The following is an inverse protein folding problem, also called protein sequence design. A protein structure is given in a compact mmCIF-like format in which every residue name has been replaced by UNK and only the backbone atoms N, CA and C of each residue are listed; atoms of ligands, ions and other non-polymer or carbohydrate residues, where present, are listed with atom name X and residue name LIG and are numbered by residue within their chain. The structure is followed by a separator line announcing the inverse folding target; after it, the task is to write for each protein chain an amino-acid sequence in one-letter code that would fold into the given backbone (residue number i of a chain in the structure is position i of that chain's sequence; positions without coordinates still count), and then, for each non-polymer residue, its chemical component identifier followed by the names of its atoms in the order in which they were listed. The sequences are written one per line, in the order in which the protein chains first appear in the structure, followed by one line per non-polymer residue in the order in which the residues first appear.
data_IF_023357811779
#
_entry.id   IF_023357811779
#
_cell.length_a   1.000
_cell.length_b   1.000
_cell.length_c   1.000
_cell.angle_alpha   90.00
_cell.angle_beta   90.00
_cell.angle_gamma   90.00
#
_symmetry.space_group_name_H-M   'P 1'
#
loop_
_entity.id
_entity.type
_entity.pdbx_description
1 polymer ?
#
# COMPACT_ATOMS: atom_id res chain seq x y z
N UNK A 1 22.78 3.55 -13.15
CA UNK A 1 21.75 2.28 -14.13
C UNK A 1 20.08 1.92 -13.14
N UNK A 2 19.51 2.01 -14.11
CA UNK A 2 18.34 1.17 -13.37
C UNK A 2 18.27 -0.26 -13.19
N UNK A 3 18.08 -0.97 -11.50
CA UNK A 3 18.02 -2.05 -11.25
C UNK A 3 17.27 -2.58 -11.99
N UNK A 4 17.59 -4.03 -12.15
CA UNK A 4 16.56 -5.15 -12.87
C UNK A 4 15.49 -5.10 -11.67
N UNK A 5 14.13 -5.00 -12.09
CA UNK A 5 12.74 -5.20 -10.72
C UNK A 5 13.14 -6.23 -10.24
N UNK A 6 13.22 -7.64 -10.85
CA UNK A 6 13.44 -8.71 -10.64
C UNK A 6 14.21 -8.76 -9.37
N UNK A 7 15.49 -8.62 -9.02
CA UNK A 7 16.71 -8.76 -8.46
C UNK A 7 15.97 -7.95 -6.86
N UNK A 8 14.93 -7.26 -6.99
CA UNK A 8 14.04 -7.21 -5.58
C UNK A 8 13.44 -7.70 -4.90
N UNK A 9 13.32 -8.88 -5.48
CA UNK A 9 12.80 -10.53 -5.17
C UNK A 9 13.59 -11.20 -3.84
N UNK A 10 15.06 -10.73 -4.03
CA UNK A 10 15.49 -11.53 -3.07
C UNK A 10 15.82 -10.98 -1.72
N UNK A 11 14.97 -12.21 -0.72
CA UNK A 11 15.16 -11.59 0.69
C UNK A 11 16.33 -10.99 1.28
N UNK A 12 15.82 -9.72 2.28
CA UNK A 12 17.23 -8.98 2.24
C UNK A 12 17.57 -9.93 4.02
N UNK A 13 18.88 -9.86 4.10
CA UNK A 13 19.52 -10.52 5.31
C UNK A 13 18.90 -9.60 6.92
N UNK A 14 18.76 -10.56 7.50
CA UNK A 14 18.36 -10.12 9.11
C UNK A 14 16.87 -10.73 9.54
N UNK A 15 16.83 -9.84 10.53
CA UNK A 15 15.24 -10.25 10.96
C UNK A 15 14.29 -9.02 10.55
N UNK A 16 13.13 -10.28 9.88
CA UNK A 16 11.98 -9.23 9.36
C UNK A 16 11.69 -8.06 10.66
N UNK A 17 11.16 -6.95 10.13
CA UNK A 17 10.71 -5.67 11.55
C UNK A 17 9.22 -6.53 11.89
N UNK A 18 8.26 -6.64 10.52
CA UNK A 18 6.92 -7.00 11.06
C UNK A 18 6.89 -8.61 10.36
N UNK A 19 5.81 -9.19 10.91
CA UNK A 19 4.85 -10.36 9.63
C UNK A 19 3.61 -9.56 9.71
N UNK A 20 3.06 -10.05 8.31
CA UNK A 20 1.94 -9.82 8.29
C UNK A 20 1.27 -11.11 7.32
N UNK A 21 0.05 -11.46 6.91
CA UNK A 21 -0.37 -11.83 5.95
C UNK A 21 -1.51 -11.50 5.16
N UNK A 22 -1.06 -11.21 3.78
CA UNK A 22 -2.17 -10.74 2.47
C UNK A 22 -2.85 -11.59 2.10
N UNK A 23 -4.07 -11.13 1.77
CA UNK A 23 -5.06 -11.92 0.73
C UNK A 23 -6.82 -11.19 0.66
N UNK A 24 -7.32 -11.48 0.00
CA UNK A 24 -8.59 -10.78 -0.35
C UNK A 24 -8.12 -9.82 -1.70
N UNK A 25 -7.22 -10.06 -2.16
CA UNK A 25 -6.34 -9.09 -3.02
C UNK A 25 -6.75 -8.99 -4.42
N UNK A 26 -6.66 -7.22 -4.65
CA UNK A 26 -7.11 -7.03 -5.73
C UNK A 26 -6.30 -6.18 -6.81
N UNK A 27 -5.82 -6.41 -7.83
CA UNK A 27 -4.92 -5.01 -8.51
C UNK A 27 -5.85 -4.75 -9.65
N UNK A 28 -5.98 -3.57 -9.24
CA UNK A 28 -7.04 -2.81 -10.53
C UNK A 28 -5.09 -1.37 -10.87
N UNK A 29 -5.55 -1.45 -12.15
CA UNK A 29 -4.39 -0.31 -12.76
C UNK A 29 -5.11 0.26 -13.86
N UNK A 30 -4.56 1.55 -14.06
CA UNK A 30 -4.92 2.35 -15.26
C UNK A 30 -3.87 2.96 -15.66
N UNK A 31 -3.46 3.08 -16.97
CA UNK A 31 -2.66 3.56 -17.20
C UNK A 31 -3.11 5.27 -17.59
N UNK A 32 -1.75 6.58 -17.28
CA UNK A 32 -2.09 7.75 -17.08
C UNK A 32 -0.95 8.55 -18.60
N UNK A 33 -0.79 9.89 -18.55
CA UNK A 33 0.34 10.05 -19.01
C UNK A 33 0.95 10.65 -17.86
N UNK A 34 2.66 10.86 -17.66
CA UNK A 34 3.44 11.36 -16.34
C UNK A 34 3.06 12.49 -16.06
N UNK A 35 2.88 13.23 -16.65
CA UNK A 35 2.96 14.47 -16.64
C UNK A 35 1.73 14.96 -15.71
N UNK A 36 0.80 13.96 -15.33
CA UNK A 36 -0.34 14.38 -14.62
C UNK A 36 0.05 13.89 -13.45
N UNK A 37 1.10 12.86 -12.84
CA UNK A 37 1.37 12.69 -11.44
C UNK A 37 2.21 13.16 -11.34
N UNK A 38 3.16 13.79 -12.40
CA UNK A 38 4.02 14.88 -11.77
C UNK A 38 4.57 15.84 -10.42
N UNK A 39 3.28 16.56 -10.80
CA UNK A 39 3.13 17.65 -9.36
C UNK A 39 2.66 16.55 -7.76
N UNK A 40 2.56 15.30 -7.93
CA UNK A 40 2.07 15.12 -6.97
C UNK A 40 3.61 13.86 -6.50
N UNK A 41 4.36 14.09 -6.97
CA UNK A 41 5.34 13.38 -6.56
C UNK A 41 6.68 13.78 -6.37
N UNK A 42 7.23 13.82 -5.19
CA UNK A 42 8.27 14.14 -5.02
C UNK A 42 9.48 14.57 -5.87
N UNK A 43 10.60 15.47 -6.41
CA UNK A 43 11.29 16.13 -7.50
C UNK A 43 12.30 14.73 -7.31
N UNK A 44 13.04 14.40 -6.11
CA UNK A 44 13.76 13.31 -6.05
C UNK A 44 13.70 11.64 -7.13
N UNK A 45 12.15 11.52 -6.99
CA UNK A 45 11.52 10.54 -7.38
C UNK A 45 11.36 10.39 -8.79
N UNK A 46 12.12 9.66 -9.80
CA UNK A 46 11.37 9.79 -11.43
C UNK A 46 10.31 8.77 -11.54
N UNK A 47 9.48 9.15 -12.08
CA UNK A 47 8.10 8.07 -12.46
C UNK A 47 8.71 7.43 -13.45
N UNK A 48 8.23 5.81 -12.86
CA UNK A 48 7.93 4.75 -13.58
C UNK A 48 7.11 4.75 -14.64
N UNK A 49 7.47 4.24 -15.97
CA UNK A 49 6.52 4.41 -17.30
C UNK A 49 6.69 2.95 -17.64
N UNK A 50 5.64 2.11 -18.02
CA UNK A 50 6.33 0.86 -19.07
C UNK A 50 4.82 1.60 -20.07
N UNK A 51 5.65 1.34 -21.66
CA UNK A 51 5.40 1.32 -22.75
C UNK A 51 4.91 2.99 -22.63
N UNK A 52 5.62 3.79 -22.50
CA UNK A 52 5.99 5.51 -22.12
C UNK A 52 4.52 5.86 -21.29
N UNK A 53 3.70 5.01 -20.81
CA UNK A 53 2.51 5.52 -19.72
C UNK A 53 3.19 4.96 -18.60
N UNK A 54 2.69 6.38 -17.40
CA UNK A 54 2.67 6.05 -15.73
C UNK A 54 1.45 4.98 -15.66
N UNK A 55 1.44 4.52 -14.32
CA UNK A 55 0.24 3.91 -13.96
C UNK A 55 -0.02 4.20 -12.46
N UNK A 56 -1.17 4.34 -12.79
CA UNK A 56 -1.95 4.24 -10.52
C UNK A 56 -2.51 3.15 -10.42
N UNK A 57 -2.40 2.15 -9.66
CA UNK A 57 -2.98 1.19 -8.75
C UNK A 57 -3.55 1.26 -7.77
N UNK A 58 -4.92 0.94 -7.80
CA UNK A 58 -5.95 0.61 -6.53
C UNK A 58 -6.09 -0.61 -6.18
N UNK A 59 -5.19 -0.84 -4.83
CA UNK A 59 -4.94 -2.20 -4.10
C UNK A 59 -6.11 -2.26 -3.05
N UNK A 60 -7.13 -2.66 -2.68
CA UNK A 60 -7.92 -3.14 -1.53
C UNK A 60 -7.60 -4.90 -1.44
N UNK A 61 -6.87 -4.61 -0.26
CA UNK A 61 -6.51 -6.25 0.46
C UNK A 61 -7.73 -6.44 2.25
N UNK A 62 -7.06 -7.69 2.34
CA UNK A 62 -7.08 -7.95 3.83
C UNK A 62 -5.65 -7.91 4.54
N UNK A 63 -5.48 -7.61 5.57
CA UNK A 63 -4.27 -8.26 6.43
C UNK A 63 -4.85 -8.59 7.84
N UNK A 64 -4.17 -9.60 7.86
CA UNK A 64 -4.03 -10.28 9.25
C UNK A 64 -2.71 -10.81 9.57
N UNK A 65 -2.82 -10.89 10.85
CA UNK A 65 -1.79 -11.40 11.93
C UNK A 65 -0.59 -9.91 11.95
N UNK A 66 -1.35 -8.81 11.82
CA UNK A 66 0.55 -7.87 11.64
C UNK A 66 0.81 -7.46 13.28
N UNK A 67 2.05 -8.07 13.73
CA UNK A 67 2.67 -7.56 14.53
C UNK A 67 4.24 -7.70 14.43
N UNK A 68 5.08 -6.64 15.07
CA UNK A 68 6.65 -7.20 15.22
C UNK A 68 6.59 -8.15 15.44
N UNK A 69 8.20 -8.85 14.98
CA UNK A 69 8.78 -9.85 14.76
C UNK A 69 8.72 -11.02 15.72
N UNK A 70 8.55 -10.41 16.87
CA UNK A 70 9.49 -10.91 18.64
C UNK A 70 7.57 -10.64 19.13
N UNK A 71 6.98 -10.40 18.95
CA UNK A 71 5.60 -10.21 19.81
C UNK A 71 4.52 -10.62 18.72
N UNK A 72 3.45 -11.74 19.87
CA UNK A 72 2.54 -12.27 19.41
C UNK A 72 1.46 -11.41 19.08
N UNK A 73 0.48 -11.67 18.08
CA UNK A 73 -0.39 -11.11 17.68
C UNK A 73 -1.55 -10.41 18.70
N UNK A 74 -1.28 -8.92 19.07
CA UNK A 74 -2.60 -8.20 19.64
C UNK A 74 -3.84 -8.48 19.38
N UNK A 75 -4.81 -8.76 20.21
CA UNK A 75 -6.17 -9.08 19.85
C UNK A 75 -6.77 -7.94 19.35
N UNK A 76 -7.97 -7.78 18.40
CA UNK A 76 -8.40 -7.10 17.79
C UNK A 76 -7.26 -5.66 17.04
N UNK A 77 -6.46 -6.09 17.19
CA UNK A 77 -5.56 -4.87 16.36
C UNK A 77 -4.56 -5.78 15.33
N UNK A 78 -4.62 -6.55 15.50
CA UNK A 78 -3.62 -7.48 14.25
C UNK A 78 -4.50 -7.53 12.76
N UNK A 79 -5.49 -7.68 12.48
CA UNK A 79 -6.24 -7.39 10.96
C UNK A 79 -7.00 -6.87 10.66
N UNK A 80 -6.83 -5.89 9.57
CA UNK A 80 -7.96 -4.90 9.07
C UNK A 80 -8.15 -4.79 7.01
N UNK A 81 -9.05 -4.38 6.90
CA UNK A 81 -8.82 -3.76 5.68
C UNK A 81 -7.94 -2.39 4.81
N UNK A 82 -7.55 -2.69 3.89
CA UNK A 82 -6.19 -1.27 3.85
C UNK A 82 -6.53 -1.49 1.81
N UNK A 83 -6.67 -0.13 1.54
CA UNK A 83 -7.12 0.27 -0.06
C UNK A 83 -6.21 0.81 0.07
N UNK A 84 -5.01 1.30 -1.10
CA UNK A 84 -3.54 1.91 -1.32
C UNK A 84 -3.81 2.44 -2.95
N UNK A 85 -4.12 3.49 -2.29
CA UNK A 85 -3.78 4.08 -4.29
C UNK A 85 -2.12 4.36 -4.32
N UNK A 86 -1.61 3.93 -5.33
CA UNK A 86 -0.12 3.97 -5.32
C UNK A 86 0.29 4.10 -7.01
N UNK A 87 1.24 4.58 -6.90
CA UNK A 87 2.15 4.53 -8.40
C UNK A 87 3.31 4.18 -8.29
N UNK A 88 3.91 4.24 -8.82
CA UNK A 88 5.58 3.44 -9.85
C UNK A 88 6.78 3.98 -9.67
N UNK A 89 7.69 4.67 -8.86
CA UNK A 89 8.90 5.18 -8.93
C UNK A 89 10.02 4.74 -8.91
N UNK A 90 11.41 5.58 -9.55
CA UNK A 90 12.71 5.12 -9.21
C UNK A 90 12.87 5.73 -7.95
N UNK A 91 14.20 5.52 -7.33
CA UNK A 91 15.12 6.57 -6.31
C UNK A 91 16.35 5.63 -6.56
N UNK A 92 16.75 6.93 -7.18
CA UNK A 92 18.62 6.68 -7.82
C UNK A 92 18.72 4.88 -8.25
N UNK A 93 17.66 4.71 -8.99
CA UNK A 93 17.49 3.17 -9.99
C UNK A 93 16.84 2.28 -9.19
N UNK A 94 16.67 2.17 -8.01
CA UNK A 94 15.95 1.58 -7.37
C UNK A 94 14.31 1.80 -7.28
N UNK A 95 13.52 0.69 -7.83
CA UNK A 95 12.62 0.29 -8.19
C UNK A 95 11.87 0.16 -7.15
N UNK A 96 10.66 1.46 -6.75
CA UNK A 96 9.67 1.66 -6.05
C UNK A 96 8.22 1.77 -5.84
N UNK A 97 7.25 1.90 -5.04
CA UNK A 97 5.96 2.43 -5.09
C UNK A 97 5.94 3.16 -4.54
N UNK A 98 5.72 4.39 -4.86
CA UNK A 98 5.00 5.58 -4.31
C UNK A 98 3.35 5.47 -3.67
N UNK A 99 2.82 5.65 -2.54
CA UNK A 99 1.43 5.61 -1.69
C UNK A 99 1.34 7.26 -1.84
N UNK A 100 0.43 7.56 -2.55
CA UNK A 100 -0.90 8.51 -2.60
C UNK A 100 -1.58 8.87 -1.46
N UNK A 101 -2.37 7.44 -1.04
CA UNK A 101 -3.12 7.59 0.50
C UNK A 101 -3.14 5.62 0.28
N UNK A 102 -2.93 5.46 2.05
CA UNK A 102 -3.62 4.26 2.22
C UNK A 102 -4.52 4.15 3.45
N UNK A 103 -6.21 4.28 2.52
CA UNK A 103 -7.35 3.91 3.40
C UNK A 103 -7.26 2.65 4.50
N UNK A 104 -7.57 2.37 5.76
CA UNK A 104 -7.65 1.58 6.88
C UNK A 104 -8.72 1.32 7.45
N UNK A 105 -9.16 0.31 7.69
CA UNK A 105 -10.58 0.80 9.05
C UNK A 105 -10.64 0.39 10.43
N UNK A 106 -8.90 0.31 10.10
CA UNK A 106 -8.08 0.63 11.87
C UNK A 106 -7.34 1.63 12.32
N UNK A 107 -8.12 2.45 13.31
CA UNK A 107 -7.54 3.21 13.78
C UNK A 107 -6.20 3.70 14.35
N UNK A 108 -5.96 2.44 15.51
CA UNK A 108 -4.59 2.32 15.85
C UNK A 108 -3.69 1.93 14.68
N UNK A 109 -3.65 1.30 13.78
CA UNK A 109 -2.85 1.07 12.75
C UNK A 109 -2.23 2.25 12.12
N UNK A 110 -3.73 2.85 11.24
CA UNK A 110 -3.69 4.34 10.77
C UNK A 110 -2.93 5.30 11.86
N UNK A 111 -2.82 5.36 13.11
CA UNK A 111 -2.21 5.88 13.70
C UNK A 111 -0.33 5.64 13.89
N UNK A 112 -0.60 4.43 14.39
CA UNK A 112 0.47 3.78 13.95
C UNK A 112 1.71 4.35 12.76
N UNK A 113 1.02 3.63 11.79
CA UNK A 113 1.93 4.02 10.33
C UNK A 113 2.23 5.60 10.21
N UNK A 114 0.79 5.98 10.31
CA UNK A 114 1.91 7.84 10.51
C UNK A 114 2.99 8.16 11.46
N UNK A 115 2.61 7.52 12.80
CA UNK A 115 3.68 8.31 13.66
C UNK A 115 5.25 7.80 13.80
N UNK A 116 5.30 6.49 13.34
CA UNK A 116 6.32 5.30 12.88
C UNK A 116 6.81 5.42 11.55
N UNK A 117 6.29 5.20 10.49
CA UNK A 117 7.03 5.50 9.23
C UNK A 117 6.56 6.46 8.09
N UNK A 118 5.71 7.32 8.66
CA UNK A 118 5.26 8.94 7.80
C UNK A 118 4.66 8.43 6.51
N UNK A 119 3.97 7.38 6.79
CA UNK A 119 2.78 6.75 5.37
C UNK A 119 1.70 7.54 5.72
N UNK A 120 1.26 7.87 4.64
CA UNK A 120 -0.03 8.71 3.82
C UNK A 120 -1.48 7.88 4.68
N UNK A 121 -1.65 7.28 5.92
CA UNK A 121 -2.54 6.10 5.90
C UNK A 121 -3.75 7.58 6.42
N UNK A 122 -5.09 7.10 6.02
CA UNK A 122 -6.50 7.81 6.36
C UNK A 122 -7.50 7.02 7.26
N UNK A 123 -7.77 6.92 7.75
CA UNK A 123 -9.07 6.15 8.52
C UNK A 123 -10.22 5.86 7.22
N UNK A 124 -10.59 5.08 7.14
CA UNK A 124 -11.95 4.92 6.51
C UNK A 124 -13.06 3.69 6.84
N UNK A 125 -14.24 3.72 6.64
CA UNK A 125 -14.28 2.62 6.81
C UNK A 125 -15.04 1.82 5.50
N UNK A 126 -14.29 0.32 5.86
CA UNK A 126 -14.18 -0.63 4.65
C UNK A 126 -15.09 -1.85 5.01
N UNK A 127 -15.86 -2.29 4.37
CA UNK A 127 -16.89 -3.06 4.08
C UNK A 127 -16.40 -4.64 3.23
N UNK A 128 -16.15 -5.68 3.58
CA UNK A 128 -15.75 -6.94 2.62
C UNK A 128 -16.77 -7.70 2.95
N UNK A 129 -17.96 -8.05 1.64
CA UNK A 129 -18.55 -9.25 2.16
C UNK A 129 -18.26 -10.37 1.41
N UNK A 130 -18.40 -11.75 1.82
CA UNK A 130 -18.49 -12.96 1.06
C UNK A 130 -19.47 -13.74 1.11
N UNK A 131 -19.76 -14.15 -0.56
CA UNK A 131 -20.78 -14.81 -0.73
C UNK A 131 -20.61 -15.92 -1.87
N UNK A 132 -20.09 -16.83 -1.67
CA UNK A 132 -19.65 -18.14 -2.50
C UNK A 132 -18.25 -17.57 -3.24
N UNK A 133 -18.33 -17.34 -4.48
CA UNK A 133 -17.48 -17.11 -5.00
C UNK A 133 -17.25 -15.42 -5.09
N UNK A 134 -18.13 -14.43 -4.81
CA UNK A 134 -18.06 -13.35 -4.89
C UNK A 134 -18.01 -12.70 -3.66
N UNK A 135 -16.60 -11.67 -3.93
CA UNK A 135 -16.16 -10.50 -2.67
C UNK A 135 -16.99 -9.47 -3.38
N UNK A 136 -17.85 -8.35 -2.00
CA UNK A 136 -18.22 -7.11 -2.33
C UNK A 136 -17.44 -6.74 -1.23
N UNK A 137 -16.34 -5.65 -1.84
CA UNK A 137 -15.83 -4.68 -1.46
C UNK A 137 -15.94 -3.03 -1.26
N UNK A 138 -16.15 -2.60 -0.55
CA UNK A 138 -16.83 -1.35 -0.22
C UNK A 138 -15.90 -0.20 0.58
N UNK A 139 -15.18 0.99 0.42
CA UNK A 139 -14.55 2.02 1.37
C UNK A 139 -15.30 3.32 1.22
N UNK A 140 -15.41 3.86 1.85
CA UNK A 140 -15.21 5.18 2.24
C UNK A 140 -14.79 5.96 3.34
N UNK A 141 -13.49 6.80 2.74
CA UNK A 141 -12.74 7.66 3.53
C UNK A 141 -13.31 8.13 4.53
N UNK A 142 -13.19 8.72 6.04
CA UNK A 142 -13.26 9.11 6.91
C UNK A 142 -12.50 9.98 7.89
N UNK A 143 -11.41 9.77 7.16
CA UNK A 143 -10.28 10.65 8.64
C UNK A 143 -10.57 12.23 8.10
N UNK A 144 -10.75 12.92 9.60
CA UNK A 144 -11.19 14.28 9.77
C UNK A 144 -9.81 15.21 8.81
N UNK A 145 -10.77 16.29 8.26
CA UNK A 145 -8.94 16.67 7.02
C UNK A 145 -8.92 16.21 6.53
N UNK A 146 -8.94 15.22 5.29
CA UNK A 146 -9.00 14.51 4.52
C UNK A 146 -9.11 15.15 3.27
#
# INVERSE_FOLDING_TARGET
MIVDRLSIRERPRGLPLMRQWWGKLLFMHWPCPAELLRPLIPPPLAIDTFEGRAWVGVVPFTMWGVRPSVLPPFPGLSSFQELNVRTYVHYDGVPGVWFMSMDANSAPAVWGARQFFHLPYFNARISLREQGQIITYSSRRTHPHA
#
